data_IF_081763728835
#
_entry.id   IF_081763728835
#
_cell.length_a   1.000
_cell.length_b   1.000
_cell.length_c   1.000
_cell.angle_alpha   90.00
_cell.angle_beta   90.00
_cell.angle_gamma   90.00
#
_symmetry.space_group_name_H-M   'P 1'
#
loop_
_entity.id
_entity.type
_entity.pdbx_description
1 polymer ?
#
# COMPACT_ATOMS: atom_id res chain seq x y z
N UNK A 1 9.44 -20.07 -5.91
CA UNK A 1 9.27 -19.85 -4.85
C UNK A 1 8.27 -20.03 -4.12
N UNK A 2 7.31 -21.24 -3.81
CA UNK A 2 6.39 -21.72 -3.09
C UNK A 2 5.58 -20.57 -2.84
N UNK A 3 4.53 -20.00 -3.18
CA UNK A 3 3.81 -18.80 -2.62
C UNK A 3 2.92 -19.87 -1.41
N UNK A 4 3.29 -19.46 -0.46
CA UNK A 4 2.90 -19.72 1.20
C UNK A 4 1.76 -19.54 0.97
N UNK A 5 1.06 -20.29 1.46
CA UNK A 5 -0.74 -19.92 1.52
C UNK A 5 -1.21 -19.27 2.35
N UNK A 6 -1.58 -18.30 2.28
CA UNK A 6 -2.76 -16.92 2.74
C UNK A 6 -3.92 -17.64 2.75
N UNK A 7 -3.87 -18.79 3.32
CA UNK A 7 -4.61 -19.38 4.44
C UNK A 7 -5.46 -17.97 5.22
N UNK A 8 -6.59 -17.69 5.18
CA UNK A 8 -7.06 -16.54 5.70
C UNK A 8 -7.04 -17.68 7.60
N UNK A 9 -6.78 -16.67 8.77
CA UNK A 9 -7.05 -17.21 10.15
C UNK A 9 -8.42 -18.21 10.23
N UNK A 10 -8.29 -18.91 11.16
CA UNK A 10 -9.84 -19.50 11.50
C UNK A 10 -10.49 -18.34 12.29
N UNK A 11 -9.58 -17.74 13.37
CA UNK A 11 -10.42 -16.84 13.68
C UNK A 11 -10.31 -15.67 12.92
N UNK A 12 -11.81 -15.46 13.33
CA UNK A 12 -12.56 -14.15 12.71
C UNK A 12 -12.00 -12.73 13.34
N UNK A 13 -11.30 -12.82 14.77
CA UNK A 13 -10.86 -11.80 15.50
C UNK A 13 -9.41 -11.61 14.85
N UNK A 14 -8.87 -12.34 14.74
CA UNK A 14 -7.44 -12.09 14.44
C UNK A 14 -7.21 -12.11 12.44
N UNK A 15 -8.26 -11.84 12.07
CA UNK A 15 -8.51 -12.12 10.42
C UNK A 15 -8.91 -10.41 10.49
N UNK A 16 -9.84 -9.78 11.36
CA UNK A 16 -10.21 -8.41 11.01
C UNK A 16 -8.89 -7.39 11.93
N UNK A 17 -8.20 -8.35 12.35
CA UNK A 17 -6.88 -7.58 13.36
C UNK A 17 -5.79 -7.25 12.04
N UNK A 18 -5.99 -8.23 11.32
CA UNK A 18 -5.05 -8.37 10.40
C UNK A 18 -5.05 -7.63 8.80
N UNK A 19 -6.48 -7.89 8.57
CA UNK A 19 -6.99 -6.65 7.14
C UNK A 19 -6.84 -5.12 8.07
N UNK A 20 -7.76 -4.73 9.13
CA UNK A 20 -7.56 -3.44 9.32
C UNK A 20 -5.79 -3.15 9.57
N UNK A 21 -5.20 -3.49 10.21
CA UNK A 21 -3.98 -3.15 10.52
C UNK A 21 -3.21 -3.15 8.88
N UNK A 22 -2.92 -4.08 7.86
CA UNK A 22 -2.74 -4.03 6.31
C UNK A 22 -3.44 -2.81 5.68
N UNK A 23 -4.74 -2.47 6.11
CA UNK A 23 -5.04 -1.61 5.64
C UNK A 23 -4.64 -0.39 5.69
N UNK A 24 -3.90 0.08 7.45
CA UNK A 24 -3.60 1.47 7.92
C UNK A 24 -2.23 1.06 7.78
N UNK A 25 -1.09 -0.34 7.62
CA UNK A 25 0.00 0.40 7.27
C UNK A 25 0.11 0.43 5.71
N UNK A 26 -0.86 -0.01 4.60
CA UNK A 26 -0.55 0.07 3.58
C UNK A 26 -0.78 1.96 3.40
N UNK A 27 -1.84 2.49 3.81
CA UNK A 27 -2.45 3.74 3.90
C UNK A 27 -1.14 4.80 4.33
N UNK A 28 -0.74 4.26 5.76
CA UNK A 28 -0.01 5.35 6.58
C UNK A 28 1.63 5.05 6.36
N UNK A 29 1.92 3.45 5.64
CA UNK A 29 3.54 3.54 5.06
C UNK A 29 4.20 2.21 6.51
N UNK A 30 4.83 2.00 6.40
CA UNK A 30 5.51 0.84 7.22
C UNK A 30 6.06 1.33 8.55
N UNK A 31 6.35 2.69 8.34
CA UNK A 31 6.66 3.32 9.95
C UNK A 31 5.37 2.87 10.74
N UNK A 32 4.65 2.49 10.88
CA UNK A 32 3.50 2.11 11.37
C UNK A 32 3.17 1.07 11.29
N UNK A 33 3.83 -0.01 10.79
CA UNK A 33 4.00 -1.19 11.32
C UNK A 33 4.68 -1.46 12.30
N UNK A 34 5.99 -1.07 12.78
CA UNK A 34 7.19 -0.70 13.19
C UNK A 34 6.67 -0.26 14.58
N UNK A 35 5.76 0.96 14.36
CA UNK A 35 4.87 1.45 16.18
C UNK A 35 3.98 0.44 16.54
N UNK A 36 3.31 -0.07 15.84
CA UNK A 36 2.30 -1.01 16.20
C UNK A 36 2.94 -2.38 16.94
N UNK A 37 3.58 -2.97 16.30
CA UNK A 37 4.29 -3.75 16.73
C UNK A 37 5.21 -4.06 17.79
N UNK A 38 6.01 -2.70 18.29
CA UNK A 38 6.44 -2.38 19.71
C UNK A 38 5.41 -1.52 20.42
N UNK A 39 4.14 -1.38 19.96
CA UNK A 39 3.14 -1.30 21.10
C UNK A 39 2.23 -2.02 21.32
N UNK A 40 2.24 -3.35 20.14
CA UNK A 40 1.73 -4.45 20.58
C UNK A 40 2.39 -5.44 21.11
N UNK A 41 3.54 -5.69 21.77
CA UNK A 41 4.65 -6.57 21.80
C UNK A 41 3.99 -7.83 23.12
N UNK A 42 2.96 -6.94 24.02
CA UNK A 42 3.00 -8.32 24.64
C UNK A 42 1.70 -8.56 24.68
N UNK A 43 1.02 -8.19 23.54
CA UNK A 43 -0.49 -8.72 23.12
C UNK A 43 -0.46 -10.43 21.87
N UNK A 44 -0.98 -10.94 22.39
CA UNK A 44 -0.95 -12.49 21.62
C UNK A 44 -1.75 -12.34 20.26
N UNK A 45 -2.57 -11.26 20.66
CA UNK A 45 -3.56 -10.95 19.37
C UNK A 45 -2.43 -10.51 18.03
N UNK A 46 -1.27 -9.50 18.21
CA UNK A 46 -0.62 -9.46 17.37
C UNK A 46 0.74 -9.96 17.19
N UNK A 47 0.68 -11.39 17.54
CA UNK A 47 1.89 -12.48 17.63
C UNK A 47 2.28 -12.20 16.13
N UNK A 48 1.45 -12.64 15.24
CA UNK A 48 1.70 -12.52 13.43
C UNK A 48 2.65 -11.70 13.34
N UNK A 49 2.60 -10.06 13.80
CA UNK A 49 3.83 -9.50 13.46
C UNK A 49 5.21 -9.94 13.76
N UNK A 50 5.61 -10.75 14.88
CA UNK A 50 6.71 -10.92 15.05
C UNK A 50 7.10 -12.32 14.54
N UNK A 51 6.31 -12.89 13.71
CA UNK A 51 6.27 -14.42 13.15
C UNK A 51 5.74 -15.35 13.54
N UNK A 52 5.37 -16.11 12.41
CA UNK A 52 4.22 -17.49 12.77
C UNK A 52 3.16 -17.62 11.47
N UNK A 53 2.26 -18.11 11.56
CA UNK A 53 1.86 -19.20 10.44
C UNK A 53 1.00 -17.99 9.77
N UNK A 54 0.54 -16.69 10.13
CA UNK A 54 -0.24 -15.88 9.79
C UNK A 54 0.30 -14.72 9.05
N UNK A 55 1.88 -14.69 9.14
CA UNK A 55 2.89 -13.63 8.66
C UNK A 55 2.61 -13.69 7.29
N UNK A 56 2.73 -14.39 6.69
CA UNK A 56 2.64 -14.77 5.32
C UNK A 56 0.90 -13.55 4.96
N UNK A 57 0.18 -14.22 5.57
CA UNK A 57 -1.32 -13.76 4.94
C UNK A 57 -1.14 -12.29 5.40
N UNK A 58 -0.49 -11.92 6.64
CA UNK A 58 -0.71 -10.34 6.49
C UNK A 58 0.61 -9.53 5.45
N UNK A 59 1.45 -9.81 5.27
CA UNK A 59 2.13 -9.11 4.41
C UNK A 59 1.49 -8.97 3.03
N UNK A 60 0.57 -10.37 2.83
CA UNK A 60 -0.38 -10.49 0.96
C UNK A 60 -1.07 -9.31 1.14
N UNK A 61 -1.70 -9.43 2.44
CA UNK A 61 -2.65 -8.03 2.81
C UNK A 61 -2.43 -6.63 3.01
N UNK A 62 -1.40 -6.45 2.65
CA UNK A 62 -0.84 -5.10 3.06
C UNK A 62 -0.25 -4.78 1.92
N UNK A 63 0.53 -5.67 1.11
CA UNK A 63 1.14 -5.36 -0.74
C UNK A 63 -0.48 -5.62 -1.78
N UNK A 64 -1.17 -6.09 -1.38
CA UNK A 64 -2.82 -6.24 -2.11
C UNK A 64 -3.64 -4.32 -1.99
N UNK A 65 -3.77 -4.04 -0.63
CA UNK A 65 -4.51 -2.88 -0.26
C UNK A 65 -2.81 -2.04 -0.41
N UNK A 66 -1.81 -1.95 -0.55
CA UNK A 66 -0.91 -0.92 -1.02
C UNK A 66 -1.18 -0.66 -3.02
N UNK A 67 -0.79 -1.74 -3.74
CA UNK A 67 -1.51 -1.89 -5.13
C UNK A 67 -2.67 -1.20 -5.29
N UNK A 68 -3.94 -1.68 -4.36
CA UNK A 68 -5.27 -1.09 -5.03
C UNK A 68 -5.19 0.23 -4.62
N UNK A 69 -4.50 1.12 -3.78
CA UNK A 69 -4.09 2.33 -3.48
C UNK A 69 -3.69 3.17 -4.22
N UNK A 70 -2.85 2.76 -4.83
CA UNK A 70 -1.90 3.13 -6.19
C UNK A 70 -2.41 2.98 -7.33
N UNK A 71 -3.12 2.45 -7.40
CA UNK A 71 -3.93 2.07 -8.64
C UNK A 71 -5.06 3.14 -9.25
N UNK A 72 -5.81 3.43 -7.38
CA UNK A 72 -6.70 4.55 -7.51
C UNK A 72 -6.37 5.61 -7.54
N UNK A 73 -4.82 6.08 -7.31
CA UNK A 73 -4.40 7.45 -7.58
C UNK A 73 -3.93 7.53 -8.80
N UNK A 74 -3.78 6.38 -9.55
CA UNK A 74 -3.38 6.22 -10.97
C UNK A 74 -4.39 6.80 -11.95
N UNK A 75 -5.48 6.53 -11.50
CA UNK A 75 -6.96 6.75 -12.61
C UNK A 75 -7.04 8.32 -12.67
N UNK A 76 -6.73 8.72 -11.50
CA UNK A 76 -7.22 10.23 -11.31
C UNK A 76 -6.34 11.26 -12.19
N UNK A 77 -4.85 10.58 -12.44
CA UNK A 77 -4.11 10.90 -13.97
C UNK A 77 -4.49 10.74 -14.68
N UNK A 78 -5.13 11.35 -15.67
CA UNK A 78 -5.54 10.55 -16.89
C UNK A 78 -4.39 10.88 -17.97
N UNK A 79 -3.72 10.59 -18.39
CA UNK A 79 -2.72 10.85 -19.71
C UNK A 79 -2.97 11.70 -20.33
N UNK A 80 -3.13 13.03 -19.92
CA UNK A 80 -3.05 14.61 -20.19
C UNK A 80 -1.95 14.55 -21.72
N UNK A 81 -1.65 13.82 -21.92
CA UNK A 81 -0.16 13.99 -23.78
C UNK A 81 -0.37 15.24 -24.21
N UNK A 82 0.64 15.92 -24.49
CA UNK A 82 0.79 16.85 -25.18
C UNK A 82 1.90 17.62 -25.13
N UNK A 83 3.16 17.85 -25.72
CA UNK A 83 3.88 19.09 -25.51
C UNK A 83 3.48 20.28 -26.37
N UNK A 84 3.15 21.14 -25.51
CA UNK A 84 2.30 22.37 -26.35
C UNK A 84 3.95 23.27 -27.22
N UNK A 85 4.07 22.23 -27.95
CA UNK A 85 4.75 23.20 -28.76
C UNK A 85 4.03 24.70 -29.65
N UNK A 86 4.20 25.69 -28.73
CA UNK A 86 4.24 26.69 -29.08
C UNK A 86 5.42 27.26 -30.33
N UNK A 87 5.53 26.67 -31.03
CA UNK A 87 6.56 27.65 -32.32
C UNK A 87 5.98 29.15 -32.68
N UNK A 88 6.59 30.00 -31.92
CA UNK A 88 6.23 31.55 -32.24
C UNK A 88 7.23 31.98 -33.97
N UNK A 89 6.38 32.53 -34.79
CA UNK A 89 6.97 32.08 -35.73
C UNK A 89 7.03 34.16 -35.77
N UNK A 90 8.38 34.07 -36.41
CA UNK A 90 9.26 35.28 -36.16
C UNK A 90 7.69 36.19 -36.71
N UNK A 91 7.65 37.73 -35.99
CA UNK A 91 7.26 38.94 -36.75
C UNK A 91 8.04 40.02 -36.88
N UNK A 92 8.73 40.44 -37.44
CA UNK A 92 9.55 41.29 -37.48
C UNK A 92 8.94 42.76 -37.07
N UNK A 93 9.53 43.44 -36.24
CA UNK A 93 9.98 45.15 -36.60
C UNK A 93 10.93 45.97 -36.26
N UNK A 94 12.08 45.50 -37.49
CA UNK A 94 12.84 46.88 -38.07
C UNK A 94 12.13 47.88 -37.96
N UNK A 95 12.53 49.35 -36.73
CA UNK A 95 12.48 50.58 -37.44
C UNK A 95 13.03 51.47 -36.18
#
# INVERSE_FOLDING_TARGET
>A
MSRYSALPPPDAETRNIIDKLAQFVARNGPEFESMTKEKQRDNPKFSFLYGGEFCDYYYHKVEEERSLIQKQQQQQSGPGGGPCVSDTPFLFSDT
#
